data_IF_667114549106
#
_entry.id   IF_667114549106
#
_cell.length_a   1.000
_cell.length_b   1.000
_cell.length_c   1.000
_cell.angle_alpha   90.00
_cell.angle_beta   90.00
_cell.angle_gamma   90.00
#
_symmetry.space_group_name_H-M   'P 1'
#
loop_
_entity.id
_entity.type
_entity.pdbx_description
1 polymer ?
#
# COMPACT_ATOMS: atom_id res chain seq x y z
N UNK A 1 13.83 -36.65 -11.89
CA UNK A 1 13.72 -34.98 -11.70
C UNK A 1 13.66 -34.40 -12.64
N UNK A 2 13.73 -34.26 -13.85
CA UNK A 2 13.23 -33.66 -15.04
C UNK A 2 12.06 -32.83 -14.80
N UNK A 3 10.46 -34.12 -14.70
CA UNK A 3 9.34 -34.41 -14.37
C UNK A 3 9.26 -33.78 -13.51
N UNK A 4 9.63 -33.35 -12.19
CA UNK A 4 9.48 -32.89 -10.91
C UNK A 4 9.94 -31.22 -10.97
N UNK A 5 11.45 -31.14 -11.82
CA UNK A 5 11.23 -29.42 -11.80
C UNK A 5 10.27 -28.80 -12.99
N UNK A 6 9.98 -29.51 -14.05
CA UNK A 6 8.55 -29.17 -14.99
C UNK A 6 7.20 -29.11 -13.78
N UNK A 7 6.81 -29.78 -12.92
CA UNK A 7 5.79 -29.84 -12.00
C UNK A 7 5.90 -28.16 -10.96
N UNK A 8 7.30 -28.44 -10.86
CA UNK A 8 7.50 -27.41 -9.78
C UNK A 8 7.39 -25.62 -10.33
N UNK A 9 7.73 -25.74 -11.78
CA UNK A 9 7.64 -24.30 -13.07
C UNK A 9 6.41 -23.87 -13.23
N UNK A 10 5.49 -25.61 -13.13
CA UNK A 10 4.01 -25.19 -14.07
C UNK A 10 3.05 -24.67 -12.49
N UNK A 11 3.24 -24.99 -11.73
CA UNK A 11 2.60 -24.43 -10.20
C UNK A 11 2.59 -23.15 -10.01
N UNK A 12 4.08 -22.11 -10.19
CA UNK A 12 3.97 -21.06 -9.84
C UNK A 12 3.45 -19.89 -10.99
N UNK A 13 3.25 -20.56 -11.90
CA UNK A 13 2.50 -20.04 -13.19
C UNK A 13 1.02 -19.69 -13.12
N UNK A 14 0.27 -20.89 -12.13
CA UNK A 14 -1.24 -20.61 -11.67
C UNK A 14 -1.37 -19.26 -10.41
N UNK A 15 -0.55 -18.99 -9.98
CA UNK A 15 -0.73 -17.93 -8.57
C UNK A 15 -1.39 -17.00 -9.11
N UNK A 16 -0.62 -16.40 -9.82
CA UNK A 16 -1.08 -14.68 -10.33
C UNK A 16 -1.74 -14.39 -11.36
N UNK A 17 -2.13 -15.28 -12.46
CA UNK A 17 -3.08 -15.45 -13.42
C UNK A 17 -4.65 -15.70 -13.06
N UNK A 18 -4.48 -16.70 -11.85
CA UNK A 18 -5.48 -17.12 -10.79
C UNK A 18 -6.32 -15.45 -9.66
N UNK A 19 -5.35 -14.48 -10.02
CA UNK A 19 -6.11 -13.54 -9.22
C UNK A 19 -6.44 -12.26 -9.51
N UNK A 20 -5.94 -12.19 -10.79
CA UNK A 20 -6.61 -11.40 -11.58
C UNK A 20 -8.09 -11.66 -12.36
N UNK A 21 -8.08 -13.19 -12.91
CA UNK A 21 -9.30 -13.68 -12.73
C UNK A 21 -10.24 -13.74 -11.61
N UNK A 22 -9.97 -14.13 -10.29
CA UNK A 22 -10.53 -14.16 -9.23
C UNK A 22 -11.20 -12.66 -9.38
N UNK A 23 -10.46 -11.75 -8.75
CA UNK A 23 -10.69 -10.27 -8.94
C UNK A 23 -11.70 -9.66 -9.90
N UNK A 24 -11.55 -9.86 -11.07
CA UNK A 24 -12.76 -9.51 -12.45
C UNK A 24 -13.55 -9.03 -12.19
N UNK A 25 -14.37 -10.09 -11.92
CA UNK A 25 -16.20 -9.28 -11.84
C UNK A 25 -16.05 -8.51 -10.73
N UNK A 26 -15.42 -8.30 -9.42
CA UNK A 26 -15.19 -7.22 -8.59
C UNK A 26 -14.92 -6.00 -9.00
N UNK A 27 -13.56 -5.85 -9.86
CA UNK A 27 -13.28 -5.18 -10.81
C UNK A 27 -13.99 -4.24 -11.35
N UNK A 28 -15.15 -5.05 -12.26
CA UNK A 28 -15.87 -4.69 -13.37
C UNK A 28 -16.99 -4.18 -12.83
N UNK A 29 -17.56 -4.31 -12.03
CA UNK A 29 -18.45 -3.52 -10.85
C UNK A 29 -18.02 -1.96 -9.88
N UNK A 30 -17.01 -2.23 -9.54
CA UNK A 30 -16.12 -0.94 -8.90
C UNK A 30 -15.70 0.32 -10.27
N UNK A 31 -14.81 -0.44 -11.28
CA UNK A 31 -14.67 0.59 -12.04
C UNK A 31 -15.82 1.09 -12.78
N UNK A 32 -17.30 0.22 -13.02
CA UNK A 32 -18.43 1.01 -13.59
C UNK A 32 -19.00 2.30 -12.53
N UNK A 33 -18.61 2.43 -11.44
CA UNK A 33 -19.06 3.23 -10.26
C UNK A 33 -20.61 2.50 -9.90
N UNK A 34 -20.70 1.28 -9.77
CA UNK A 34 -21.53 0.74 -9.24
C UNK A 34 -21.44 0.46 -7.59
N UNK A 35 -21.46 0.62 -6.62
CA UNK A 35 -20.97 0.46 -5.32
C UNK A 35 -21.38 -0.53 -4.95
N UNK A 36 -23.33 -0.34 -5.26
CA UNK A 36 -23.98 -1.14 -4.50
C UNK A 36 -23.96 -2.58 -4.82
N UNK A 37 -23.53 -2.56 -6.52
CA UNK A 37 -22.89 -4.10 -6.87
C UNK A 37 -21.84 -4.74 -6.34
N UNK A 38 -20.71 -3.51 -6.42
CA UNK A 38 -19.36 -3.74 -6.16
C UNK A 38 -19.27 -4.40 -4.56
N UNK A 39 -20.16 -3.82 -3.48
CA UNK A 39 -20.64 -4.39 -2.26
C UNK A 39 -20.88 -5.28 -2.46
N UNK A 40 -22.00 -5.93 -3.11
CA UNK A 40 -22.37 -7.06 -3.01
C UNK A 40 -21.69 -8.49 -3.30
N UNK A 41 -20.56 -8.09 -4.90
CA UNK A 41 -19.63 -9.12 -5.08
C UNK A 41 -18.52 -9.00 -3.95
N UNK A 42 -18.36 -8.00 -3.28
CA UNK A 42 -17.32 -8.21 -2.34
C UNK A 42 -18.07 -8.96 -0.89
N UNK A 43 -19.07 -8.62 -0.77
CA UNK A 43 -19.95 -9.59 0.35
C UNK A 43 -19.70 -11.17 0.11
N UNK A 44 -20.26 -11.55 -1.32
CA UNK A 44 -20.38 -13.27 -1.24
C UNK A 44 -18.55 -13.61 -1.95
N UNK A 45 -17.64 -12.24 -2.16
CA UNK A 45 -16.27 -13.03 -2.35
C UNK A 45 -15.66 -13.21 -1.01
N UNK A 46 -15.76 -12.16 0.45
CA UNK A 46 -15.23 -12.80 1.31
C UNK A 46 -16.12 -13.86 2.06
N UNK A 47 -17.28 -14.23 1.50
CA UNK A 47 -17.78 -15.74 2.42
C UNK A 47 -17.55 -16.37 1.81
N UNK A 48 -16.84 -16.85 0.08
CA UNK A 48 -16.33 -17.67 -0.69
C UNK A 48 -14.99 -17.88 0.39
N UNK A 49 -14.07 -17.06 0.74
CA UNK A 49 -12.80 -17.11 0.52
C UNK A 49 -11.88 -16.64 2.16
N UNK A 50 -12.93 -16.37 3.22
CA UNK A 50 -12.62 -15.91 4.38
C UNK A 50 -11.32 -16.63 4.77
N UNK A 51 -11.53 -18.04 4.61
CA UNK A 51 -10.32 -18.97 4.97
C UNK A 51 -9.07 -19.35 4.29
N UNK A 52 -9.37 -18.58 3.10
CA UNK A 52 -8.25 -18.71 2.34
C UNK A 52 -7.29 -17.87 2.15
N UNK A 53 -6.08 -18.04 1.67
CA UNK A 53 -4.69 -17.67 1.53
C UNK A 53 -4.87 -15.93 1.49
N UNK A 54 -5.81 -15.55 0.37
CA UNK A 54 -6.31 -14.07 0.05
C UNK A 54 -7.45 -13.48 0.66
N UNK A 55 -7.73 -13.98 2.18
CA UNK A 55 -8.80 -13.37 2.67
C UNK A 55 -9.28 -12.34 3.22
N UNK A 56 -7.46 -11.92 3.45
CA UNK A 56 -6.86 -10.29 4.09
C UNK A 56 -7.34 -9.15 2.90
N UNK A 57 -7.17 -9.97 1.00
CA UNK A 57 -7.20 -8.80 0.39
C UNK A 57 -8.84 -8.56 -0.04
N UNK A 58 -9.66 -9.75 0.32
CA UNK A 58 -11.26 -9.90 0.16
C UNK A 58 -11.90 -8.88 1.15
N UNK A 59 -11.03 -8.69 2.78
CA UNK A 59 -11.42 -8.24 3.47
C UNK A 59 -11.41 -6.49 3.20
N UNK A 60 -10.22 -6.14 2.74
CA UNK A 60 -10.06 -4.87 2.12
C UNK A 60 -10.91 -4.61 1.35
N UNK A 61 -11.04 -5.61 0.35
CA UNK A 61 -12.13 -5.03 -0.56
C UNK A 61 -13.57 -4.49 -0.60
N UNK A 62 -13.73 -5.66 0.40
CA UNK A 62 -15.01 -5.59 1.33
C UNK A 62 -15.24 -4.05 1.72
N UNK A 63 -14.79 -3.84 2.99
CA UNK A 63 -14.37 -2.46 3.36
C UNK A 63 -14.16 -1.29 2.11
N UNK A 64 -13.34 -1.05 1.40
CA UNK A 64 -13.94 0.12 0.38
C UNK A 64 -15.25 0.01 -0.13
N UNK A 65 -15.51 -1.24 -0.33
CA UNK A 65 -16.72 -1.48 -1.31
C UNK A 65 -17.94 -0.76 0.06
N UNK A 66 -18.40 -0.89 0.42
CA UNK A 66 -19.07 -0.54 1.69
C UNK A 66 -18.68 0.93 1.82
N UNK A 67 -17.56 1.54 1.59
CA UNK A 67 -17.11 2.71 1.99
C UNK A 67 -17.65 3.84 0.77
N UNK A 68 -17.43 2.93 -0.23
CA UNK A 68 -18.04 3.44 -1.00
C UNK A 68 -19.71 4.21 -1.65
N UNK A 69 -20.09 2.72 -1.11
CA UNK A 69 -21.84 2.82 -1.01
C UNK A 69 -22.23 3.24 0.20
N UNK A 70 -21.81 4.25 0.74
CA UNK A 70 -21.85 4.14 1.90
C UNK A 70 -23.10 3.51 3.12
N UNK A 71 -22.16 2.26 3.75
CA UNK A 71 -22.78 1.73 4.35
C UNK A 71 -21.11 1.39 5.16
N UNK A 72 -21.04 3.03 6.29
CA UNK A 72 -19.83 3.08 6.89
C UNK A 72 -19.61 2.40 7.98
N UNK A 73 -20.78 1.84 8.79
CA UNK A 73 -20.49 0.74 10.00
C UNK A 73 -20.46 -0.88 9.58
N UNK A 74 -20.57 -1.00 8.35
CA UNK A 74 -20.24 -2.26 7.89
C UNK A 74 -18.76 -2.41 7.43
N UNK A 75 -18.28 -1.46 6.66
CA UNK A 75 -16.99 -1.13 5.95
C UNK A 75 -16.17 -1.04 7.11
N UNK A 76 -16.26 -0.54 8.25
CA UNK A 76 -15.68 -0.34 9.51
C UNK A 76 -15.32 -1.84 9.95
N UNK A 77 -16.50 -2.79 9.82
CA UNK A 77 -16.48 -3.82 10.52
C UNK A 77 -15.96 -4.65 9.82
N UNK A 78 -15.72 -4.26 8.21
CA UNK A 78 -14.68 -5.70 7.39
C UNK A 78 -13.45 -4.80 7.37
N UNK A 79 -13.14 -3.73 7.90
CA UNK A 79 -11.80 -3.93 7.76
C UNK A 79 -11.03 -3.78 9.43
N UNK A 80 -12.03 -3.61 10.51
CA UNK A 80 -11.49 -4.53 11.73
C UNK A 80 -11.62 -6.27 11.54
N UNK A 81 -12.09 -7.14 10.76
CA UNK A 81 -11.86 -8.27 10.26
C UNK A 81 -10.39 -8.38 9.88
N UNK A 82 -10.48 -7.34 8.30
CA UNK A 82 -8.60 -7.54 7.80
C UNK A 82 -7.69 -7.31 8.57
N UNK A 83 -7.84 -6.33 9.83
CA UNK A 83 -6.74 -6.10 10.70
C UNK A 83 -6.70 -7.39 11.33
N UNK A 84 -7.40 -8.01 12.19
CA UNK A 84 -7.58 -8.89 13.14
C UNK A 84 -6.44 -10.15 12.01
N UNK A 85 -7.10 -10.51 10.82
CA UNK A 85 -6.43 -11.16 9.95
C UNK A 85 -4.80 -10.80 10.03
N UNK A 86 -4.47 -10.24 9.33
CA UNK A 86 -3.70 -8.96 9.39
C UNK A 86 -2.51 -9.91 10.68
N UNK A 87 -3.31 -9.48 11.70
CA UNK A 87 -2.15 -9.73 12.74
C UNK A 87 -2.11 -10.45 13.23
N UNK A 88 -2.98 -12.12 12.96
CA UNK A 88 -2.78 -13.53 12.88
C UNK A 88 -1.64 -13.96 12.09
N UNK A 89 -1.56 -13.35 10.88
CA UNK A 89 -0.77 -14.25 9.62
C UNK A 89 0.65 -13.56 10.19
N UNK A 90 0.80 -11.93 10.70
CA UNK A 90 1.83 -11.70 11.19
C UNK A 90 2.66 -12.37 12.23
N UNK A 91 1.70 -13.02 13.39
CA UNK A 91 2.32 -13.42 14.12
C UNK A 91 2.64 -15.11 14.10
N UNK A 92 2.06 -15.71 12.87
CA UNK A 92 2.14 -17.18 12.70
C UNK A 92 3.69 -16.65 11.52
N UNK A 93 4.02 -15.91 10.77
CA UNK A 93 5.18 -15.64 10.24
C UNK A 93 6.52 -15.46 11.31
N UNK A 94 6.46 -14.83 12.50
CA UNK A 94 7.19 -14.26 13.67
C UNK A 94 7.63 -16.02 13.94
N UNK A 95 6.53 -16.66 14.38
CA UNK A 95 6.55 -18.07 14.99
C UNK A 95 7.29 -19.53 14.01
N UNK A 96 7.20 -19.24 12.69
CA UNK A 96 7.80 -19.44 11.70
C UNK A 96 9.60 -19.47 11.98
N UNK A 97 9.67 -17.86 11.44
CA UNK A 97 11.35 -17.66 11.99
C UNK A 97 11.68 -18.19 12.99
N UNK A 98 11.13 -18.12 14.38
CA UNK A 98 11.69 -18.22 15.46
C UNK A 98 12.02 -20.25 15.83
N UNK A 99 11.18 -20.69 15.04
CA UNK A 99 11.04 -22.39 15.00
C UNK A 99 12.01 -22.92 13.79
N UNK A 100 13.08 -22.01 13.37
CA UNK A 100 14.14 -22.39 12.43
C UNK A 100 15.04 -24.07 13.13
N UNK A 101 14.21 -25.37 12.75
CA UNK A 101 15.13 -25.81 13.01
C UNK A 101 14.34 -27.43 12.06
N UNK A 102 13.47 -27.15 11.61
CA UNK A 102 12.76 -28.76 10.97
C UNK A 102 11.35 -27.81 9.90
N UNK A 103 11.66 -28.51 8.42
CA UNK A 103 10.64 -28.53 7.37
C UNK A 103 10.80 -27.22 6.18
N UNK A 104 11.46 -27.56 5.60
CA UNK A 104 11.59 -26.65 4.30
C UNK A 104 11.28 -27.11 3.50
N UNK A 105 9.56 -27.72 3.55
CA UNK A 105 8.84 -27.88 2.32
C UNK A 105 7.35 -27.47 2.30
N UNK A 106 7.53 -26.17 2.59
CA UNK A 106 5.83 -25.12 2.35
C UNK A 106 6.12 -25.08 0.91
N UNK A 107 4.80 -25.07 0.36
CA UNK A 107 4.59 -24.60 -0.87
C UNK A 107 4.42 -23.32 -0.73
N UNK A 108 4.99 -22.49 -1.61
CA UNK A 108 4.94 -20.94 -1.81
C UNK A 108 3.43 -20.43 -1.98
N UNK A 109 3.05 -21.07 -3.14
CA UNK A 109 1.41 -21.43 -3.44
C UNK A 109 0.42 -21.09 -2.22
N UNK A 110 0.73 -21.47 -0.90
CA UNK A 110 0.02 -21.60 -0.31
C UNK A 110 0.06 -20.85 1.36
N UNK A 111 1.33 -19.59 1.00
CA UNK A 111 1.72 -18.55 1.94
C UNK A 111 0.24 -17.57 1.95
N UNK A 112 -0.47 -17.24 3.10
CA UNK A 112 -1.19 -16.50 2.99
C UNK A 112 -0.80 -15.25 2.63
N UNK A 113 -1.14 -14.06 2.54
CA UNK A 113 -1.37 -12.63 2.40
C UNK A 113 -1.52 -12.23 3.71
N UNK A 114 -0.60 -11.65 4.22
CA UNK A 114 -0.13 -11.18 5.09
C UNK A 114 -0.62 -9.18 5.99
N UNK A 115 -1.10 -8.88 4.48
CA UNK A 115 -1.23 -7.57 4.54
C UNK A 115 -0.34 -6.53 4.34
N UNK A 116 0.29 -6.05 3.37
CA UNK A 116 1.63 -4.94 3.10
C UNK A 116 1.15 -3.22 3.78
N UNK A 117 2.30 -2.64 4.50
CA UNK A 117 2.65 -2.06 4.80
C UNK A 117 1.28 -0.54 4.59
N UNK A 118 1.28 -0.27 3.06
CA UNK A 118 0.44 0.62 2.23
C UNK A 118 -0.87 -0.11 2.78
N UNK A 119 -1.34 -0.96 2.98
CA UNK A 119 -2.56 -2.08 3.10
C UNK A 119 -2.88 -1.47 4.86
N UNK A 120 -2.00 -1.94 5.82
CA UNK A 120 -2.03 -1.32 6.78
C UNK A 120 -2.73 0.26 7.01
N UNK A 121 -1.47 1.14 6.72
CA UNK A 121 -1.73 2.48 6.59
C UNK A 121 -3.00 2.82 6.32
N UNK A 122 -3.73 2.35 4.86
CA UNK A 122 -4.74 2.69 4.12
C UNK A 122 -6.14 2.13 4.84
N UNK A 123 -6.23 0.86 5.39
CA UNK A 123 -7.17 0.59 6.29
C UNK A 123 -7.73 1.59 7.75
N UNK A 124 -6.52 1.96 8.25
CA UNK A 124 -6.80 2.71 9.00
C UNK A 124 -7.55 4.10 8.78
N UNK A 125 -6.51 4.41 7.46
CA UNK A 125 -6.95 5.77 7.25
C UNK A 125 -7.97 6.02 6.43
N UNK A 126 -8.63 4.85 6.22
CA UNK A 126 -10.44 4.91 5.17
C UNK A 126 -10.97 4.81 6.62
N UNK A 127 -11.41 3.78 7.85
CA UNK A 127 -11.56 3.99 8.89
C UNK A 127 -12.33 5.17 9.59
N UNK A 128 -11.01 5.97 9.48
CA UNK A 128 -10.62 7.57 10.05
C UNK A 128 -11.66 8.42 9.13
N UNK A 129 -11.69 8.24 8.17
CA UNK A 129 -12.83 9.06 7.28
C UNK A 129 -14.08 8.49 7.24
N UNK A 130 -14.49 7.16 7.55
CA UNK A 130 -15.88 6.48 7.80
C UNK A 130 -16.15 7.20 9.15
N UNK A 131 -15.20 7.01 10.28
CA UNK A 131 -15.71 7.80 11.78
C UNK A 131 -16.09 9.05 11.42
N UNK A 132 -15.21 10.12 10.77
CA UNK A 132 -15.33 11.34 10.13
C UNK A 132 -16.67 11.87 10.01
N UNK A 133 -17.05 10.99 8.99
CA UNK A 133 -18.51 10.89 8.76
C UNK A 133 -19.80 10.66 9.48
N UNK A 134 -19.53 9.54 9.67
CA UNK A 134 -20.35 9.35 11.44
C UNK A 134 -20.45 10.29 12.14
N UNK A 135 -19.49 11.69 12.57
CA UNK A 135 -19.33 12.23 13.32
C UNK A 135 -18.40 11.85 14.72
N UNK A 136 -17.96 10.84 14.47
CA UNK A 136 -17.10 9.43 15.75
C UNK A 136 -15.43 10.46 15.66
N UNK A 137 -15.50 11.66 16.26
CA UNK A 137 -14.00 12.05 16.19
C UNK A 137 -13.12 11.50 16.60
N UNK A 138 -13.43 10.82 18.09
CA UNK A 138 -12.78 10.44 18.67
C UNK A 138 -11.87 9.32 18.23
N UNK A 139 -12.98 8.34 17.70
CA UNK A 139 -12.17 7.13 16.84
C UNK A 139 -11.58 7.66 15.48
N UNK A 140 -11.86 8.68 14.73
CA UNK A 140 -11.34 9.02 13.82
C UNK A 140 -9.76 9.36 14.02
N UNK A 141 -9.41 9.89 15.72
CA UNK A 141 -8.46 10.28 15.70
C UNK A 141 -7.48 8.81 16.13
N UNK A 142 -8.15 8.28 16.92
CA UNK A 142 -7.92 6.73 17.32
C UNK A 142 -7.02 6.22 15.81
N UNK A 143 -7.93 5.98 15.61
CA UNK A 143 -7.36 5.24 13.52
C UNK A 143 -6.15 6.04 13.46
N UNK A 144 -6.37 7.03 12.93
CA UNK A 144 -5.04 8.63 12.08
C UNK A 144 -4.07 7.80 12.86
N UNK A 145 -3.90 7.89 14.41
CA UNK A 145 -2.83 7.76 14.99
C UNK A 145 -2.29 6.04 14.66
N UNK A 146 -3.34 5.04 14.77
CA UNK A 146 -2.90 4.06 14.27
C UNK A 146 -2.09 4.01 12.97
N UNK A 147 -2.87 4.41 11.76
CA UNK A 147 -2.11 4.65 10.79
C UNK A 147 -1.13 5.28 10.79
N UNK A 148 -0.73 6.43 11.69
CA UNK A 148 1.07 6.88 11.70
C UNK A 148 1.84 6.33 12.35
N UNK A 149 1.26 5.21 13.11
CA UNK A 149 1.92 4.18 13.84
C UNK A 149 2.34 3.28 12.43
N UNK A 150 1.59 2.76 12.37
CA UNK A 150 2.10 1.85 10.92
C UNK A 150 2.55 2.22 10.05
N UNK A 151 2.89 3.43 9.60
CA UNK A 151 4.04 4.08 8.91
C UNK A 151 5.08 4.26 9.23
N UNK A 152 5.65 4.54 10.70
CA UNK A 152 6.67 4.72 11.28
C UNK A 152 7.54 3.15 11.72
N UNK A 153 6.53 2.24 11.47
CA UNK A 153 6.44 0.61 11.66
C UNK A 153 7.31 0.19 10.07
N UNK A 154 6.65 0.83 9.23
CA UNK A 154 7.50 0.34 7.75
C UNK A 154 8.53 0.81 7.20
N UNK A 155 8.52 2.56 7.76
CA UNK A 155 9.93 3.06 7.29
C UNK A 155 10.79 2.42 8.24
N UNK A 156 11.07 1.67 9.26
CA UNK A 156 11.91 1.02 10.20
C UNK A 156 11.93 -0.35 9.28
N UNK A 157 10.86 -1.30 9.21
CA UNK A 157 11.17 -2.45 8.30
C UNK A 157 11.70 -2.02 7.25
N UNK A 158 11.47 -1.10 6.55
CA UNK A 158 12.34 -0.86 5.02
C UNK A 158 13.85 -0.63 5.09
N UNK A 159 13.82 0.29 6.02
CA UNK A 159 15.30 0.75 6.71
C UNK A 159 16.36 -0.42 7.00
N UNK A 160 15.80 -1.68 7.59
CA UNK A 160 16.10 -2.69 8.32
C UNK A 160 16.49 -3.56 6.58
N UNK A 161 15.55 -3.72 5.95
CA UNK A 161 15.31 -4.58 4.11
C UNK A 161 16.69 -3.71 3.53
N UNK A 162 16.32 -2.49 3.04
CA UNK A 162 17.71 -2.28 3.06
C UNK A 162 19.26 -2.16 3.34
N UNK A 163 19.25 -1.82 4.53
CA UNK A 163 20.71 -2.58 5.38
C UNK A 163 20.71 -3.74 5.15
N UNK A 164 20.24 -4.69 5.31
CA UNK A 164 20.69 -6.32 5.19
C UNK A 164 20.68 -6.55 3.49
N UNK A 165 19.97 -5.94 2.82
CA UNK A 165 20.54 -6.43 1.35
C UNK A 165 21.75 -5.59 0.76
N UNK A 166 22.00 -4.14 1.61
CA UNK A 166 23.07 -3.74 1.08
C UNK A 166 24.24 -4.43 1.99
N UNK A 167 24.01 -5.44 2.73
CA UNK A 167 24.91 -6.07 3.49
C UNK A 167 25.00 -7.29 2.66
N UNK A 168 24.21 -7.95 1.80
CA UNK A 168 24.05 -8.99 1.00
C UNK A 168 25.14 -9.29 -0.10
N UNK A 169 24.28 -7.60 -0.73
CA UNK A 169 25.15 -6.87 -2.04
C UNK A 169 26.96 -6.59 -1.68
N UNK A 170 27.13 -6.22 -1.03
CA UNK A 170 28.67 -6.16 -0.52
C UNK A 170 29.50 -7.17 -0.38
N UNK A 171 28.60 -8.44 0.50
CA UNK A 171 29.13 -10.12 1.02
C UNK A 171 29.23 -10.43 -0.66
N UNK A 172 28.68 -10.63 -1.76
CA UNK A 172 27.95 -11.03 -2.88
C UNK A 172 29.03 -10.42 -4.17
N UNK A 173 28.95 -9.01 -3.67
CA UNK A 173 30.17 -8.28 -4.72
C UNK A 173 32.23 -8.83 -3.90
N UNK A 174 32.41 -8.71 -2.71
CA UNK A 174 33.73 -9.79 -2.25
C UNK A 174 33.67 -11.49 -2.88
N UNK A 175 32.92 -11.78 -2.63
CA UNK A 175 32.87 -13.55 -3.56
C UNK A 175 32.97 -13.00 -5.09
N UNK A 176 32.41 -12.50 -5.75
CA UNK A 176 32.33 -12.49 -6.90
C UNK A 176 34.11 -11.69 -7.56
N UNK A 177 34.62 -10.54 -6.81
CA UNK A 177 35.92 -9.95 -6.52
C UNK A 177 37.05 -11.27 -7.18
N UNK A 178 36.64 -12.06 -6.48
CA UNK A 178 37.75 -13.34 -6.24
C UNK A 178 37.06 -14.53 -7.48
N UNK A 179 36.26 -14.01 -8.02
CA UNK A 179 36.01 -14.83 -9.34
C UNK A 179 36.42 -14.59 -11.10
N UNK A 180 36.58 -13.08 -11.02
CA UNK A 180 36.44 -12.36 -12.22
C UNK A 180 37.59 -12.66 -12.83
N UNK A 181 38.14 -13.66 -14.04
CA UNK A 181 38.85 -13.09 -14.86
C UNK A 181 37.76 -13.39 -16.61
N UNK A 182 36.76 -13.06 -16.35
CA UNK A 182 35.65 -12.76 -17.71
C UNK A 182 35.48 -11.95 -17.94
N UNK A 183 35.62 -10.61 -18.78
CA UNK A 183 35.04 -9.78 -19.06
C UNK A 183 33.89 -9.38 -19.50
N UNK A 184 32.82 -10.37 -19.82
CA UNK A 184 31.77 -10.27 -20.74
C UNK A 184 30.89 -10.88 -19.63
N UNK A 185 30.54 -10.78 -18.26
CA UNK A 185 29.03 -11.13 -17.70
C UNK A 185 28.62 -9.72 -17.16
N UNK A 186 29.56 -8.61 -17.50
CA UNK A 186 29.06 -7.14 -16.64
C UNK A 186 27.65 -6.70 -17.56
N UNK A 187 26.81 -7.29 -18.49
CA UNK A 187 26.18 -6.40 -18.56
C UNK A 187 24.34 -7.01 -18.66
N UNK A 188 24.27 -7.85 -18.33
CA UNK A 188 23.24 -8.93 -17.71
C UNK A 188 22.70 -8.57 -15.99
N UNK A 189 23.94 -8.15 -15.39
CA UNK A 189 23.88 -8.26 -13.78
C UNK A 189 23.12 -6.91 -13.55
N UNK A 190 23.50 -5.84 -14.43
CA UNK A 190 22.68 -4.44 -13.92
C UNK A 190 21.40 -4.61 -14.36
N UNK A 191 20.40 -5.29 -15.16
CA UNK A 191 19.04 -5.26 -15.00
C UNK A 191 18.59 -6.72 -13.89
N UNK A 192 19.29 -7.61 -13.77
CA UNK A 192 19.02 -8.11 -12.12
C UNK A 192 19.96 -7.53 -11.05
N UNK A 193 20.70 -6.95 -10.78
CA UNK A 193 20.41 -5.89 -9.72
C UNK A 193 18.87 -5.36 -9.82
N UNK A 194 18.28 -6.08 -8.52
CA UNK A 194 17.33 -5.18 -7.87
C UNK A 194 17.65 -3.58 -7.86
N UNK A 195 16.51 -2.64 -8.74
CA UNK A 195 17.01 -1.28 -8.52
C UNK A 195 16.61 -1.50 -6.84
N UNK A 196 17.65 -1.02 -6.33
CA UNK A 196 17.07 -0.96 -4.90
C UNK A 196 16.23 0.56 -4.74
N UNK A 197 16.15 1.47 -6.21
CA UNK A 197 15.59 2.14 -6.18
C UNK A 197 13.86 2.39 -6.91
N UNK A 198 13.98 1.00 -7.62
CA UNK A 198 12.49 1.30 -8.17
C UNK A 198 11.57 0.11 -7.13
N UNK A 199 10.22 0.41 -7.34
CA UNK A 199 8.95 -0.11 -6.86
C UNK A 199 9.02 0.38 -4.97
N UNK A 200 9.77 1.28 -4.24
CA UNK A 200 9.07 1.32 -2.94
C UNK A 200 9.28 3.21 -3.30
N UNK A 201 7.99 3.92 -3.59
CA UNK A 201 8.03 5.05 -3.25
C UNK A 201 8.17 5.45 -2.15
N UNK A 202 7.85 6.88 -1.28
CA UNK A 202 7.46 7.34 -0.30
C UNK A 202 6.73 6.57 0.49
N UNK A 203 7.64 5.94 1.33
CA UNK A 203 7.37 4.93 2.20
C UNK A 203 5.98 5.55 3.42
N UNK A 204 5.67 6.37 3.14
CA UNK A 204 4.93 7.45 3.85
C UNK A 204 3.70 7.73 2.84
N UNK A 205 2.62 7.44 3.44
CA UNK A 205 0.96 7.92 2.31
C UNK A 205 1.02 9.72 3.00
N UNK A 206 1.24 10.76 2.24
CA UNK A 206 1.06 12.26 2.47
C UNK A 206 -0.03 12.63 2.88
N UNK A 207 -1.48 12.10 2.12
CA UNK A 207 -2.56 12.22 2.63
C UNK A 207 -2.83 12.00 4.01
N UNK A 208 -2.81 10.60 4.26
CA UNK A 208 -2.68 10.06 5.76
C UNK A 208 -2.10 11.05 6.77
N UNK A 209 -0.99 11.62 6.54
CA UNK A 209 -0.44 12.62 7.01
C UNK A 209 -1.07 13.96 6.97
N UNK A 210 -1.60 14.34 5.98
CA UNK A 210 -2.44 15.44 5.95
C UNK A 210 -3.66 15.30 7.28
N UNK A 211 -4.12 14.54 6.65
CA UNK A 211 -5.76 14.41 7.57
C UNK A 211 -5.47 13.90 8.85
N UNK A 212 -4.20 13.13 9.19
CA UNK A 212 -4.02 13.54 10.85
C UNK A 212 -3.92 14.48 11.18
N UNK A 213 -3.00 15.11 10.68
CA UNK A 213 -2.23 16.84 11.19
C UNK A 213 -3.85 17.56 11.10
N UNK A 214 -4.59 17.56 10.13
CA UNK A 214 -5.77 18.20 10.14
C UNK A 214 -6.51 18.06 11.32
N UNK A 215 -6.97 16.94 11.25
CA UNK A 215 -7.37 16.53 12.28
C UNK A 215 -7.42 17.14 14.19
N UNK A 216 -6.13 16.76 14.40
CA UNK A 216 -5.22 17.21 15.31
C UNK A 216 -5.44 18.80 15.59
N UNK A 217 -5.65 19.47 14.89
CA UNK A 217 -5.77 21.19 14.95
C UNK A 217 -6.84 21.19 15.03
N UNK A 218 -7.45 20.78 14.08
CA UNK A 218 -9.60 21.04 13.80
C UNK A 218 -10.41 19.83 15.30
N UNK A 219 -9.96 19.08 15.46
CA UNK A 219 -10.89 18.13 16.78
C UNK A 219 -10.64 17.80 17.63
N UNK A 220 -9.39 17.86 17.51
CA UNK A 220 -8.61 17.31 18.93
C UNK A 220 -8.03 18.63 19.85
N UNK A 221 -8.38 18.54 21.18
CA UNK A 221 -7.93 19.69 22.30
C UNK A 221 -6.65 19.54 22.55
N UNK A 222 -6.18 20.94 22.51
CA UNK A 222 -4.48 21.27 22.59
C UNK A 222 -3.56 20.21 22.19
N UNK A 223 -3.76 19.63 20.80
CA UNK A 223 -2.54 18.98 19.31
C UNK A 223 -2.07 19.97 18.25
N UNK A 224 -2.46 21.36 18.44
CA UNK A 224 -2.45 22.17 17.07
C UNK A 224 -0.61 22.41 16.76
N UNK A 225 0.02 22.16 18.27
CA UNK A 225 1.64 22.07 18.10
C UNK A 225 1.88 20.73 17.52
N UNK A 226 1.35 19.72 17.83
CA UNK A 226 1.65 18.09 17.27
C UNK A 226 0.65 18.58 15.68
N UNK A 227 -0.01 19.16 15.75
CA UNK A 227 -0.32 19.15 14.28
C UNK A 227 0.91 20.63 13.09
N UNK A 228 1.28 20.82 13.90
CA UNK A 228 1.86 22.20 12.91
C UNK A 228 3.51 21.27 13.00
N UNK A 229 3.76 20.58 13.82
CA UNK A 229 5.29 19.72 13.91
C UNK A 229 5.11 18.70 12.49
N UNK A 230 4.02 18.37 12.39
CA UNK A 230 3.73 17.27 11.19
C UNK A 230 3.21 18.33 9.80
N UNK A 231 2.63 19.16 9.72
CA UNK A 231 2.79 20.23 8.24
C UNK A 231 4.35 20.68 8.31
N UNK A 232 4.85 20.92 9.11
CA UNK A 232 5.93 21.20 8.43
C UNK A 232 7.13 19.79 8.17
N UNK A 233 6.78 19.21 8.76
CA UNK A 233 7.99 18.44 7.93
C UNK A 233 7.33 17.68 6.26
N UNK A 234 5.60 17.72 6.42
CA UNK A 234 5.06 17.80 4.80
C UNK A 234 5.40 18.31 4.15
N UNK A 235 5.61 19.95 4.52
CA UNK A 235 6.22 21.07 4.01
C UNK A 235 7.32 20.73 3.38
N UNK A 236 8.50 20.20 3.82
CA UNK A 236 9.64 19.94 3.23
C UNK A 236 9.56 18.91 2.07
N UNK A 237 8.87 17.80 2.89
CA UNK A 237 9.19 16.05 1.95
C UNK A 237 8.21 16.51 0.81
N UNK A 238 7.03 17.49 0.37
CA UNK A 238 6.18 17.15 -0.69
C UNK A 238 6.91 18.57 -1.72
N UNK A 239 8.20 19.22 -1.37
CA UNK A 239 8.51 19.83 -2.32
C UNK A 239 8.00 21.75 -2.20
N UNK A 240 7.52 21.60 -0.84
CA UNK A 240 6.91 23.12 -0.32
C UNK A 240 5.65 23.18 -1.34
N UNK A 241 4.50 22.50 -1.12
CA UNK A 241 3.85 23.31 -1.68
C UNK A 241 2.97 24.47 -1.25
N UNK A 242 2.33 25.14 -2.08
CA UNK A 242 1.96 26.25 -1.38
C UNK A 242 0.56 26.31 -0.47
N UNK A 243 -0.23 24.84 -0.40
CA UNK A 243 -0.96 24.56 0.00
C UNK A 243 -0.83 24.75 2.05
N UNK A 244 0.26 23.63 1.89
CA UNK A 244 0.73 23.45 3.08
C UNK A 244 1.34 24.48 3.66
N UNK A 245 1.66 25.30 3.17
CA UNK A 245 2.32 26.95 3.57
C UNK A 245 0.95 27.19 3.75
N UNK A 246 -0.24 27.26 3.59
CA UNK A 246 -1.69 27.94 4.08
C UNK A 246 -1.78 27.38 5.59
N UNK A 247 -1.69 26.14 5.08
CA UNK A 247 -2.30 25.76 6.55
C UNK A 247 -1.19 25.68 7.67
N UNK A 248 0.12 25.74 7.61
CA UNK A 248 1.15 26.09 8.31
C UNK A 248 0.65 27.68 8.89
N UNK A 249 0.33 28.47 7.92
CA UNK A 249 -0.15 29.99 8.57
C UNK A 249 -1.45 29.93 9.38
N UNK A 250 -2.55 28.94 9.07
CA UNK A 250 -3.95 29.11 9.89
C UNK A 250 -3.45 27.94 11.52
N UNK A 251 -2.60 27.23 11.31
CA UNK A 251 -2.00 26.45 12.93
C UNK A 251 -1.49 27.72 13.47
N UNK A 252 -0.68 28.41 13.12
CA UNK A 252 0.05 29.13 13.58
C UNK A 252 -0.65 30.38 14.37
N UNK A 253 -1.76 30.88 13.59
CA UNK A 253 -2.53 31.92 14.15
C UNK A 253 -3.29 31.53 14.97
N UNK A 254 -3.94 30.55 14.95
CA UNK A 254 -4.24 29.39 15.98
C UNK A 254 -3.86 29.35 17.43
N UNK A 255 -2.73 29.04 17.19
CA UNK A 255 -1.54 28.78 18.31
C UNK A 255 -1.49 30.43 19.03
N UNK A 256 -1.28 31.52 18.26
CA UNK A 256 -1.35 32.87 18.74
C UNK A 256 -2.58 33.67 19.05
N UNK A 257 -3.70 32.52 19.78
CA UNK A 257 -4.40 33.10 20.22
C UNK A 257 -5.99 33.61 19.35
N UNK A 258 -5.86 33.49 17.58
CA UNK A 258 -6.79 33.93 17.00
C UNK A 258 -7.79 32.26 16.90
N UNK A 259 -9.44 33.06 16.75
CA UNK A 259 -10.15 31.88 16.74
C UNK A 259 -10.03 31.02 15.51
N UNK A 260 -10.15 29.81 15.87
CA UNK A 260 -10.19 28.50 14.78
C UNK A 260 -11.53 28.99 13.52
N UNK A 261 -10.47 29.38 11.90
CA UNK A 261 -11.82 29.83 10.77
C UNK A 261 -13.10 29.02 10.30
N UNK A 262 -13.61 29.49 10.05
CA UNK A 262 -14.83 28.77 9.48
C UNK A 262 -14.64 28.27 8.07
N UNK A 263 -14.52 26.89 7.93
CA UNK A 263 -13.55 26.16 6.58
C UNK A 263 -14.23 24.61 6.56
N UNK A 264 -14.07 24.46 5.40
CA UNK A 264 -14.65 23.11 5.05
C UNK A 264 -13.55 22.57 3.59
N UNK A 265 -13.01 21.32 4.18
CA UNK A 265 -12.17 20.75 3.30
C UNK A 265 -12.92 19.67 2.61
N UNK A 266 -12.82 19.86 0.81
CA UNK A 266 -13.26 18.60 -0.09
C UNK A 266 -12.34 18.32 -0.23
N UNK A 267 -12.01 17.05 -0.19
CA UNK A 267 -11.11 16.09 -0.51
C UNK A 267 -11.69 15.23 -1.73
N UNK A 268 -11.30 14.76 -2.83
CA UNK A 268 -11.71 13.93 -3.87
C UNK A 268 -10.44 13.16 -3.99
N UNK A 269 -11.21 11.60 -4.05
CA UNK A 269 -10.23 10.42 -4.45
C UNK A 269 -10.62 9.86 -5.52
N UNK A 270 -9.62 10.01 -6.23
CA UNK A 270 -9.89 10.05 -8.15
C UNK A 270 -8.79 8.70 -8.62
N UNK A 271 -9.39 7.66 -9.23
CA UNK A 271 -8.27 6.87 -10.15
C UNK A 271 -9.03 5.32 -9.42
N UNK A 272 -8.10 4.52 -9.69
CA UNK A 272 -8.42 3.08 -9.33
C UNK A 272 -6.55 2.95 -9.24
N UNK A 273 -6.96 2.00 -8.09
CA UNK A 273 -5.32 1.07 -7.16
C UNK A 273 -4.56 0.34 -8.81
N UNK A 274 -3.31 0.35 -8.53
CA UNK A 274 -2.23 -0.09 -9.51
C UNK A 274 -3.07 -1.80 -9.87
N UNK A 275 -2.31 -2.41 -10.92
CA UNK A 275 -2.89 -4.03 -10.75
C UNK A 275 -1.16 -4.54 -10.72
N UNK A 276 -0.95 -5.84 -10.03
CA UNK A 276 0.83 -6.67 -9.89
C UNK A 276 0.44 -7.29 -11.39
N UNK A 277 1.02 -6.68 -12.49
CA UNK A 277 1.16 -7.79 -13.71
C UNK A 277 2.79 -8.84 -13.28
N UNK A 278 3.02 -9.54 -14.20
CA UNK A 278 3.99 -10.16 -14.13
C UNK A 278 4.67 -10.05 -15.70
N UNK A 279 6.32 -9.22 -15.17
CA UNK A 279 6.93 -9.02 -16.00
C UNK A 279 8.10 -10.31 -16.39
N UNK A 280 7.71 -10.99 -17.61
CA UNK A 280 8.87 -12.73 -17.70
C UNK A 280 9.84 -11.83 -18.60
N UNK A 281 10.92 -12.09 -18.03
CA UNK A 281 12.48 -12.47 -18.46
C UNK A 281 13.13 -13.78 -18.83
N UNK A 282 13.08 -13.49 -20.49
CA UNK A 282 14.22 -14.48 -20.70
C UNK A 282 15.33 -14.24 -21.23
N UNK A 283 16.33 -14.54 -20.48
CA UNK A 283 17.59 -14.87 -19.53
C UNK A 283 18.38 -15.81 -21.07
N UNK A 284 18.75 -15.96 -22.21
CA UNK A 284 19.88 -16.38 -23.11
C UNK A 284 20.50 -17.46 -22.38
N UNK A 285 20.62 -18.79 -22.30
CA UNK A 285 21.94 -19.48 -22.39
C UNK A 285 22.43 -19.81 -23.17
N UNK A 286 23.48 -19.29 -23.53
CA UNK A 286 24.69 -19.74 -24.83
C UNK A 286 25.05 -20.97 -25.04
N UNK A 287 25.05 -21.96 -24.12
CA UNK A 287 25.74 -23.19 -24.32
C UNK A 287 25.01 -24.27 -23.50
N UNK A 288 23.78 -24.82 -23.70
CA UNK A 288 22.99 -26.10 -22.92
C UNK A 288 21.78 -26.24 -23.80
N UNK A 289 21.37 -27.83 -23.76
CA UNK A 289 19.95 -27.70 -24.61
C UNK A 289 18.74 -27.13 -24.34
N UNK A 290 18.62 -25.93 -23.39
CA UNK A 290 18.01 -25.30 -22.66
C UNK A 290 18.21 -23.98 -23.09
N UNK A 291 17.89 -23.22 -24.51
CA UNK A 291 17.73 -22.12 -24.73
C UNK A 291 17.82 -20.65 -24.07
N UNK A 292 16.75 -20.51 -23.11
CA UNK A 292 16.66 -19.82 -21.98
C UNK A 292 16.47 -20.74 -20.96
N UNK A 293 16.16 -19.10 -19.82
CA UNK A 293 16.25 -18.94 -18.44
C UNK A 293 14.69 -18.29 -17.95
N UNK A 294 13.68 -18.73 -18.28
CA UNK A 294 12.22 -17.54 -17.80
C UNK A 294 12.87 -17.28 -16.38
N UNK A 295 12.36 -16.27 -16.11
CA UNK A 295 12.25 -15.60 -14.59
C UNK A 295 11.06 -14.10 -14.83
N UNK A 296 10.11 -14.77 -13.59
CA UNK A 296 9.08 -13.72 -13.84
C UNK A 296 9.16 -12.71 -12.87
N UNK A 297 9.19 -11.33 -12.37
CA UNK A 297 9.01 -10.79 -12.05
C UNK A 297 7.22 -9.85 -11.64
N UNK A 298 7.25 -9.75 -10.34
CA UNK A 298 6.03 -8.71 -10.19
C UNK A 298 6.36 -7.66 -10.40
N UNK A 299 5.29 -6.79 -11.45
CA UNK A 299 5.70 -5.29 -10.99
C UNK A 299 3.89 -4.48 -11.22
N UNK A 300 4.04 -3.74 -10.40
CA UNK A 300 2.78 -2.92 -10.57
C UNK A 300 2.63 -1.89 -11.51
N UNK A 301 1.49 -2.23 -12.00
CA UNK A 301 1.17 -1.18 -13.40
C UNK A 301 -0.07 -0.32 -13.14
N UNK A 302 -0.03 0.53 -13.33
CA UNK A 302 -0.90 1.57 -12.53
C UNK A 302 -1.99 2.14 -13.73
N UNK A 303 -3.02 2.29 -13.29
CA UNK A 303 -4.53 2.21 -14.36
C UNK A 303 -5.21 3.37 -13.83
N UNK A 304 -5.50 3.95 -14.72
CA UNK A 304 -6.70 4.76 -15.03
C UNK A 304 -5.79 6.22 -14.90
N UNK A 305 -6.47 7.43 -15.27
CA UNK A 305 -5.66 8.53 -14.92
C UNK A 305 -5.63 9.70 -13.72
N UNK A 306 -5.69 10.12 -12.87
CA UNK A 306 -5.66 11.21 -12.11
C UNK A 306 -6.80 11.78 -12.66
N UNK A 307 -8.16 12.93 -12.17
CA UNK A 307 -8.88 12.99 -13.11
C UNK A 307 -8.63 14.68 -11.88
N UNK A 308 -8.58 15.92 -12.68
CA UNK A 308 -8.75 17.14 -12.09
C UNK A 308 -9.87 17.48 -12.00
N UNK A 309 -9.96 17.61 -10.29
CA UNK A 309 -11.38 18.33 -9.83
C UNK A 309 -11.42 19.57 -9.49
N UNK A 310 -12.38 20.12 -9.78
CA UNK A 310 -12.95 21.75 -9.36
C UNK A 310 -14.23 21.55 -8.12
N UNK A 311 -14.29 22.75 -7.05
CA UNK A 311 -15.25 22.68 -6.87
C UNK A 311 -15.83 24.44 -6.80
N UNK A 312 -17.18 24.52 -7.14
CA UNK A 312 -17.66 25.94 -6.89
C UNK A 312 -18.86 26.40 -6.04
N UNK A 313 -18.74 27.35 -5.94
CA UNK A 313 -19.50 27.67 -5.07
C UNK A 313 -20.13 29.34 -4.85
N UNK A 314 -21.27 29.53 -5.69
CA UNK A 314 -21.89 30.82 -6.16
C UNK A 314 -21.08 31.02 -7.45
N UNK A 315 -19.94 31.71 -7.72
CA UNK A 315 -19.49 32.11 -8.96
C UNK A 315 -17.80 31.80 -8.72
N UNK A 316 -17.43 31.30 -7.31
CA UNK A 316 -15.96 31.16 -7.12
C UNK A 316 -16.37 29.68 -7.22
N UNK A 317 -14.92 29.46 -8.57
CA UNK A 317 -14.37 27.94 -8.79
C UNK A 317 -13.28 27.99 -8.60
N UNK A 318 -12.70 27.06 -7.51
CA UNK A 318 -11.40 26.24 -6.77
C UNK A 318 -11.26 25.13 -7.82
N UNK A 319 -9.54 25.13 -8.54
CA UNK A 319 -9.45 23.97 -8.44
C UNK A 319 -8.50 23.05 -7.64
N UNK A 320 -8.92 21.95 -7.57
CA UNK A 320 -8.32 20.85 -6.37
C UNK A 320 -6.61 20.57 -6.48
N UNK A 321 -5.88 20.65 -5.59
CA UNK A 321 -4.52 20.54 -5.39
C UNK A 321 -3.98 18.97 -4.86
N UNK A 322 -3.36 18.51 -5.85
CA UNK A 322 -2.96 17.13 -5.63
C UNK A 322 -1.72 17.12 -4.04
N UNK A 323 -2.74 15.98 -3.62
CA UNK A 323 -1.93 16.15 -2.01
C UNK A 323 -0.65 14.87 -2.40
N UNK A 324 -1.25 13.80 -2.83
CA UNK A 324 -0.42 12.50 -3.21
C UNK A 324 -1.02 11.95 -4.37
N UNK A 325 -0.14 11.13 -4.92
CA UNK A 325 -0.77 9.77 -6.24
C UNK A 325 -0.30 8.89 -5.10
N UNK A 326 -1.19 8.24 -5.21
CA UNK A 326 -1.02 6.62 -4.10
C UNK A 326 0.04 5.78 -5.05
N UNK A 327 0.05 5.76 -6.33
CA UNK A 327 0.60 4.60 -7.19
C UNK A 327 1.83 4.94 -7.26
N UNK A 328 2.45 5.76 -6.69
CA UNK A 328 4.13 6.19 -7.11
C UNK A 328 4.85 6.34 -5.98
#
# INVERSE_FOLDING_TARGET
>A
MRRFLLLITLLLLTSCASYEKQTQSFRGTWNSGNTLEASKVANIKVYDNIDSKDSVIWLLEQGAALRANDQLEESNYAFDRAEKRIKFYENQAKLRISKETTSLLTNLATIPYEGKGYDRVMLNTYQALNYLRLGQKDEALVELRQANAEQKKELIRNERKITSARKSTRQLNSDILQTEKDYNAQIPLRRLQPNLNLDYGPFVNPFTDFLHALCLWSLADDQSENALVSLRRMYETLGRPQFISDEIKLVDELLSGKKHPDLTYVIFETGVAPILKEIRLDIPLYDRDLPYVAAEFPRLVTRGHPISSSVAIGEIKTKATMICEMDE
#
